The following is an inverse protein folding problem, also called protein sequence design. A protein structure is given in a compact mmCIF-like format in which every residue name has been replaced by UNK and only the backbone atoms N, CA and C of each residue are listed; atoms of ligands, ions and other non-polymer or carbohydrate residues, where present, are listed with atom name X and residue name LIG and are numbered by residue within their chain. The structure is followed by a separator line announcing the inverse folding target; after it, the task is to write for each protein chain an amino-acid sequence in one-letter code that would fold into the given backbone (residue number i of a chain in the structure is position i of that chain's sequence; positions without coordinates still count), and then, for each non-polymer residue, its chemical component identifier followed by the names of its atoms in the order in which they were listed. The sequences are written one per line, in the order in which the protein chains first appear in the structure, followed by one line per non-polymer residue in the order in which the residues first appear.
data_IF_652513417256
#
_entry.id   IF_652513417256
#
_cell.length_a   1.000
_cell.length_b   1.000
_cell.length_c   1.000
_cell.angle_alpha   90.00
_cell.angle_beta   90.00
_cell.angle_gamma   90.00
#
_symmetry.space_group_name_H-M   'P 1'
#
loop_
_entity.id
_entity.type
_entity.pdbx_description
1 polymer ?
#
# COMPACT_ATOMS: atom_id res chain seq x y z
N UNK A 1 -17.72 1.99 -22.45
CA UNK A 1 -16.02 2.95 -22.61
C UNK A 1 -15.20 1.67 -22.62
N UNK A 2 -14.54 1.56 -24.19
CA UNK A 2 -13.54 0.36 -23.64
C UNK A 2 -11.90 0.67 -22.67
N UNK A 3 -11.92 0.31 -22.13
CA UNK A 3 -10.58 0.55 -21.14
C UNK A 3 -9.30 0.49 -21.62
N UNK A 4 -8.74 1.79 -22.20
CA UNK A 4 -7.95 1.58 -23.07
C UNK A 4 -6.14 1.29 -22.13
N UNK A 5 -5.22 0.94 -22.68
CA UNK A 5 -4.21 0.59 -22.08
C UNK A 5 -3.69 1.54 -20.85
N UNK A 6 -3.60 2.60 -21.56
CA UNK A 6 -3.18 3.62 -20.78
C UNK A 6 -4.12 4.33 -19.52
N UNK A 7 -5.62 4.20 -19.93
CA UNK A 7 -6.32 4.35 -18.48
C UNK A 7 -6.23 3.17 -17.18
N UNK A 8 -5.92 1.95 -18.11
CA UNK A 8 -5.55 1.18 -17.02
C UNK A 8 -4.16 1.33 -16.56
N UNK A 9 -2.99 1.36 -17.31
CA UNK A 9 -1.77 1.90 -16.59
C UNK A 9 -2.10 2.89 -15.42
N UNK A 10 -2.87 4.05 -16.00
CA UNK A 10 -3.16 5.15 -14.68
C UNK A 10 -3.81 5.04 -13.84
N UNK A 11 -4.81 3.61 -13.65
CA UNK A 11 -5.28 3.84 -12.69
C UNK A 11 -4.25 3.08 -11.57
N UNK A 12 -3.56 1.83 -12.14
CA UNK A 12 -2.75 0.90 -11.41
C UNK A 12 -1.83 1.98 -10.57
N UNK A 13 -1.39 2.78 -11.04
CA UNK A 13 -0.10 3.61 -10.92
C UNK A 13 -0.95 4.91 -9.93
N UNK A 14 -1.84 4.81 -9.93
CA UNK A 14 -2.58 5.41 -8.71
C UNK A 14 -3.24 4.87 -7.26
N UNK A 15 -3.47 3.98 -7.32
CA UNK A 15 -3.41 2.92 -6.12
C UNK A 15 -1.87 2.58 -6.01
N UNK A 16 -1.24 2.54 -6.37
CA UNK A 16 0.13 1.84 -5.82
C UNK A 16 0.58 3.16 -4.94
N UNK A 17 0.33 4.47 -5.40
CA UNK A 17 1.23 5.73 -5.29
C UNK A 17 0.25 5.97 -3.98
N UNK A 18 -1.03 5.95 -3.77
CA UNK A 18 -2.00 6.25 -2.52
C UNK A 18 -1.84 4.58 -1.27
N UNK A 19 -1.53 3.91 -1.92
CA UNK A 19 -1.12 2.86 -1.29
C UNK A 19 0.67 3.20 -0.22
N UNK A 20 1.33 3.39 -0.64
CA UNK A 20 2.72 3.61 -0.80
C UNK A 20 3.03 4.81 0.52
N UNK A 21 1.68 6.18 0.02
CA UNK A 21 1.67 7.37 0.93
C UNK A 21 1.41 7.04 2.09
N UNK A 22 0.02 5.46 2.54
CA UNK A 22 -0.58 5.48 3.39
C UNK A 22 0.71 4.76 4.49
N UNK A 23 1.23 3.68 4.21
CA UNK A 23 2.15 2.64 4.52
C UNK A 23 3.71 3.53 5.00
N UNK A 24 4.43 4.59 4.15
CA UNK A 24 4.74 5.36 4.83
C UNK A 24 4.73 6.49 5.85
N UNK A 25 3.46 6.86 5.71
CA UNK A 25 2.76 7.32 7.07
C UNK A 25 2.29 7.04 8.09
N UNK A 26 2.22 5.82 8.13
CA UNK A 26 1.48 4.60 9.53
C UNK A 26 3.01 4.64 9.57
N UNK A 27 4.24 3.89 8.74
CA UNK A 27 5.37 3.24 9.67
C UNK A 27 6.18 4.52 10.17
N UNK A 28 5.88 5.90 9.95
CA UNK A 28 6.53 7.12 9.93
C UNK A 28 6.02 7.18 12.14
N UNK A 29 4.86 7.21 11.35
CA UNK A 29 3.95 7.28 13.58
C UNK A 29 4.57 6.42 14.16
N UNK A 30 4.77 4.93 13.85
CA UNK A 30 5.26 3.51 14.69
C UNK A 30 6.45 4.19 14.68
N UNK A 31 7.38 4.48 14.27
CA UNK A 31 8.90 4.47 14.62
C UNK A 31 9.08 5.69 15.58
N UNK A 32 8.37 7.28 15.07
CA UNK A 32 8.29 8.29 15.81
C UNK A 32 7.67 7.80 17.53
N UNK A 33 6.50 6.86 17.67
CA UNK A 33 6.13 6.62 19.12
C UNK A 33 7.07 5.97 20.05
N UNK A 34 8.09 5.18 19.51
CA UNK A 34 9.50 4.81 20.37
C UNK A 34 8.98 3.14 21.37
N UNK A 35 7.64 3.68 21.89
CA UNK A 35 7.21 2.07 22.43
C UNK A 35 6.02 1.02 21.22
N UNK A 36 6.84 -0.16 20.97
CA UNK A 36 5.96 -1.27 19.89
C UNK A 36 4.99 -1.83 21.27
N UNK A 37 4.17 -0.98 21.39
CA UNK A 37 2.75 -1.65 21.74
C UNK A 37 2.23 -2.61 20.85
N UNK A 38 1.62 -3.67 21.64
CA UNK A 38 1.09 -4.40 20.86
C UNK A 38 -0.09 -3.79 19.60
N UNK A 39 -0.61 -3.01 20.47
CA UNK A 39 -1.17 -2.26 19.13
C UNK A 39 -0.59 -1.66 18.20
N UNK A 40 0.37 -1.44 18.25
CA UNK A 40 1.91 -0.73 16.77
C UNK A 40 1.95 -2.02 16.08
N UNK A 41 1.83 -2.72 16.92
CA UNK A 41 2.38 -4.07 16.49
C UNK A 41 1.01 -4.90 15.08
N UNK A 42 0.12 -4.43 15.68
CA UNK A 42 -0.87 -4.99 15.04
C UNK A 42 -1.67 -3.90 14.14
N UNK A 43 -1.08 -2.97 14.54
CA UNK A 43 -1.12 -1.69 13.38
C UNK A 43 0.29 -2.23 11.90
N UNK A 44 1.21 -2.42 12.86
CA UNK A 44 2.26 -2.82 11.52
C UNK A 44 1.98 -3.69 10.59
N UNK A 45 1.47 -4.93 11.13
CA UNK A 45 0.83 -6.16 10.36
C UNK A 45 -0.04 -5.52 9.72
N UNK A 46 -0.76 -5.11 9.77
CA UNK A 46 -2.29 -4.65 8.83
C UNK A 46 -1.34 -3.89 7.61
N UNK A 47 -0.66 -2.81 8.08
CA UNK A 47 0.28 -2.02 6.96
C UNK A 47 0.79 -2.89 6.03
N UNK A 48 1.25 -4.25 6.74
CA UNK A 48 2.19 -5.17 5.82
C UNK A 48 1.21 -5.91 4.55
N UNK A 49 -0.22 -6.28 5.24
CA UNK A 49 -0.40 -6.95 4.20
C UNK A 49 -0.91 -6.22 3.46
N UNK A 50 -1.66 -4.85 3.63
CA UNK A 50 -2.24 -3.98 2.58
C UNK A 50 -0.70 -3.44 1.31
N UNK A 51 0.27 -3.73 2.18
CA UNK A 51 1.86 -3.77 0.80
C UNK A 51 1.42 -5.11 0.00
N UNK A 52 1.00 -6.48 0.67
CA UNK A 52 1.40 -7.54 0.40
C UNK A 52 0.39 -7.53 -1.20
N UNK A 53 -1.29 -6.89 -0.39
CA UNK A 53 -1.86 -7.11 -1.75
C UNK A 53 -1.95 -5.89 -2.91
N UNK A 54 -1.38 -4.88 -2.25
CA UNK A 54 -0.96 -3.51 -3.85
C UNK A 54 0.04 -4.37 -4.67
N UNK A 55 0.69 -5.06 -4.24
CA UNK A 55 1.98 -5.46 -4.51
C UNK A 55 1.62 -6.54 -5.85
N UNK A 56 0.73 -8.13 -5.11
CA UNK A 56 -0.17 -8.77 -5.89
C UNK A 56 -0.80 -8.23 -6.93
N UNK A 57 -1.84 -7.55 -6.78
CA UNK A 57 -2.86 -6.56 -7.74
C UNK A 57 -1.50 -5.86 -8.88
N UNK A 58 -0.29 -5.47 -8.27
CA UNK A 58 0.50 -5.07 -9.44
C UNK A 58 1.16 -6.22 -10.63
N UNK A 59 1.19 -7.26 -9.72
CA UNK A 59 2.03 -8.14 -10.37
C UNK A 59 1.17 -8.96 -11.61
N UNK A 60 -0.40 -8.95 -10.92
CA UNK A 60 -1.05 -9.61 -11.85
C UNK A 60 -1.72 -8.38 -13.09
N UNK A 61 -1.84 -7.43 -12.93
CA UNK A 61 -2.15 -6.59 -13.97
C UNK A 61 -0.98 -6.07 -14.70
N UNK A 62 0.19 -6.76 -14.59
CA UNK A 62 1.20 -6.02 -15.42
C UNK A 62 2.07 -7.31 -15.52
N UNK A 63 1.57 -8.49 -16.29
CA UNK A 63 2.62 -9.53 -17.00
C UNK A 63 3.83 -9.34 -17.41
#
# INVERSE_FOLDING_TARGET
MKNTPEEKYNRVRRIVKEGLTIILIETGYILEEQELTELSQMRLNEIKKQAERIAKALLEETP
#
